data_IF_763718702811
#
_entry.id   IF_763718702811
#
_cell.length_a   1.000
_cell.length_b   1.000
_cell.length_c   1.000
_cell.angle_alpha   90.00
_cell.angle_beta   90.00
_cell.angle_gamma   90.00
#
_symmetry.space_group_name_H-M   'P 1'
#
loop_
_entity.id
_entity.type
_entity.pdbx_description
1 polymer ?
#
# COMPACT_ATOMS: atom_id res chain seq x y z
N UNK A 1 -7.50 -46.01 10.71
CA UNK A 1 -6.98 -45.57 9.85
C UNK A 1 -7.54 -44.00 9.40
N UNK A 2 -6.35 -42.73 9.14
CA UNK A 2 -6.64 -41.46 9.42
C UNK A 2 -5.62 -40.76 8.57
N UNK A 3 -5.57 -40.62 7.64
CA UNK A 3 -5.11 -40.17 6.44
C UNK A 3 -4.96 -38.29 6.31
N UNK A 4 -4.31 -38.01 7.25
CA UNK A 4 -3.53 -36.59 7.21
C UNK A 4 -3.34 -36.01 5.81
N UNK A 5 -4.70 -35.44 4.90
CA UNK A 5 -3.99 -34.71 4.01
C UNK A 5 -3.07 -33.49 4.16
N UNK A 6 -2.00 -33.18 4.22
CA UNK A 6 -1.30 -31.80 4.49
C UNK A 6 -1.20 -31.13 3.29
N UNK A 7 -2.53 -30.51 2.95
CA UNK A 7 -2.02 -29.64 1.76
C UNK A 7 -1.50 -28.07 2.18
N UNK A 8 0.13 -28.63 1.80
CA UNK A 8 1.10 -27.32 1.51
C UNK A 8 0.97 -27.01 0.57
N UNK A 9 -0.15 -26.54 -0.69
CA UNK A 9 -0.10 -25.32 -1.75
C UNK A 9 -0.23 -24.35 -1.77
N UNK A 10 0.87 -23.47 -0.91
CA UNK A 10 0.63 -22.00 -0.69
C UNK A 10 1.61 -21.82 -1.87
N UNK A 11 0.87 -22.07 -3.04
CA UNK A 11 1.40 -21.31 -4.38
C UNK A 11 1.42 -19.80 -4.52
N UNK A 12 2.30 -19.00 -3.49
CA UNK A 12 1.94 -17.52 -3.65
C UNK A 12 2.06 -17.25 -5.31
N UNK A 13 0.79 -17.26 -5.52
CA UNK A 13 0.06 -16.57 -7.06
C UNK A 13 0.63 -15.15 -6.82
N UNK A 14 2.19 -14.47 -7.30
CA UNK A 14 2.65 -12.97 -7.44
C UNK A 14 1.13 -12.56 -7.99
N UNK A 15 0.09 -11.79 -6.87
CA UNK A 15 -0.70 -11.04 -7.56
C UNK A 15 -0.77 -9.64 -7.83
N UNK A 16 -0.87 -9.64 -9.01
CA UNK A 16 -0.17 -8.55 -9.62
C UNK A 16 -0.90 -7.03 -8.66
N UNK A 17 -0.45 -5.77 -8.17
CA UNK A 17 -1.16 -4.99 -7.50
C UNK A 17 -1.75 -4.04 -8.35
N UNK A 18 -2.86 -3.47 -7.77
CA UNK A 18 -3.62 -2.65 -8.88
C UNK A 18 -4.69 -1.25 -8.05
N UNK A 19 -4.56 -0.84 -8.71
CA UNK A 19 -5.71 0.27 -8.23
C UNK A 19 -6.38 0.55 -7.10
N UNK A 20 -7.19 -0.31 -7.30
CA UNK A 20 -8.12 -0.56 -6.61
C UNK A 20 -7.71 -1.97 -4.57
N UNK A 21 -5.90 -2.25 -5.02
CA UNK A 21 -5.39 -2.70 -4.03
C UNK A 21 -5.23 -1.85 -2.96
N UNK A 22 -5.49 -2.08 -2.08
CA UNK A 22 -5.03 -1.89 -0.39
C UNK A 22 -3.36 -1.00 -0.23
N UNK A 23 -3.04 0.10 0.65
CA UNK A 23 -2.35 -0.01 1.01
C UNK A 23 -1.62 -0.89 2.30
N UNK A 24 -2.29 -1.90 2.62
CA UNK A 24 -2.13 -2.84 3.29
C UNK A 24 -2.04 -3.78 2.71
N UNK A 25 -2.27 -4.02 1.49
CA UNK A 25 -1.47 -5.03 0.74
C UNK A 25 -0.20 -4.66 0.00
N UNK A 26 -0.15 -3.50 0.09
CA UNK A 26 1.55 -3.25 -0.38
C UNK A 26 2.35 -3.18 0.93
N UNK A 27 1.76 -3.21 2.07
CA UNK A 27 2.88 -3.05 2.93
C UNK A 27 2.97 -4.25 4.03
N UNK A 28 2.06 -5.54 3.92
CA UNK A 28 2.24 -6.66 3.44
C UNK A 28 3.88 -7.64 2.84
N UNK A 29 3.86 -6.51 2.00
CA UNK A 29 4.85 -6.95 0.68
C UNK A 29 6.00 -6.97 0.72
N UNK A 30 7.23 -6.78 1.08
CA UNK A 30 8.48 -6.25 1.58
C UNK A 30 9.08 -5.80 0.23
N UNK A 31 8.77 -5.48 -0.66
CA UNK A 31 9.26 -4.89 -2.39
C UNK A 31 8.05 -3.93 -2.21
N UNK A 32 6.51 -3.80 -1.90
CA UNK A 32 5.71 -2.57 -1.75
C UNK A 32 5.80 -1.77 -0.78
N UNK A 33 6.16 -2.23 0.52
CA UNK A 33 6.50 -1.32 1.72
C UNK A 33 7.60 -0.53 1.78
N UNK A 34 8.70 -0.45 1.21
CA UNK A 34 9.40 -0.13 0.53
C UNK A 34 9.16 0.74 -0.26
N UNK A 35 8.74 0.47 -1.42
CA UNK A 35 8.14 1.48 -2.45
C UNK A 35 7.25 2.77 -2.01
N UNK A 36 6.52 2.44 -1.41
CA UNK A 36 5.28 2.96 -0.75
C UNK A 36 5.78 4.01 0.50
N UNK A 37 7.04 3.42 1.30
CA UNK A 37 7.45 4.29 2.30
C UNK A 37 8.26 5.81 2.15
N UNK A 38 8.73 4.82 0.41
CA UNK A 38 9.45 6.33 0.41
C UNK A 38 8.82 7.20 -0.46
N UNK A 39 7.47 6.52 -1.00
CA UNK A 39 6.70 7.75 -1.88
C UNK A 39 6.14 8.79 -0.41
N UNK A 40 5.29 8.14 0.98
CA UNK A 40 4.93 8.60 2.14
C UNK A 40 5.91 9.24 2.54
N UNK A 41 7.35 8.97 2.72
CA UNK A 41 8.02 9.95 3.16
C UNK A 41 8.36 11.30 2.54
N UNK A 42 8.04 11.18 1.03
CA UNK A 42 8.54 12.24 0.07
C UNK A 42 7.12 13.17 0.41
N UNK A 43 6.04 12.72 0.37
CA UNK A 43 4.48 13.09 0.58
C UNK A 43 4.58 13.97 1.73
N UNK A 44 4.73 13.02 2.59
CA UNK A 44 5.02 13.79 4.15
C UNK A 44 5.87 15.41 4.32
N UNK A 45 6.94 15.27 3.65
CA UNK A 45 7.38 16.72 3.43
C UNK A 45 7.04 17.40 2.91
N UNK A 46 5.68 17.06 1.84
CA UNK A 46 5.32 18.36 0.94
C UNK A 46 3.66 19.22 1.55
N UNK A 47 3.48 18.59 2.96
CA UNK A 47 2.60 18.64 3.56
C UNK A 47 1.26 18.15 3.27
N UNK A 48 1.36 16.85 2.95
CA UNK A 48 -0.18 15.52 2.40
C UNK A 48 -0.68 15.77 3.53
N UNK A 49 -2.71 15.50 2.98
CA UNK A 49 -3.28 14.93 3.66
C UNK A 49 -3.46 14.36 4.78
N UNK A 50 -2.06 13.81 4.89
CA UNK A 50 -1.86 12.69 6.54
C UNK A 50 -0.92 13.04 7.07
N UNK A 51 -0.34 14.34 7.05
CA UNK A 51 0.44 15.12 8.05
C UNK A 51 -0.37 14.85 9.38
N UNK A 52 1.03 14.95 10.50
CA UNK A 52 0.15 14.52 11.87
C UNK A 52 -0.61 15.68 12.31
N UNK A 53 -1.98 15.66 12.72
CA UNK A 53 -2.76 16.34 12.88
C UNK A 53 -2.07 16.00 14.72
N UNK A 54 -1.47 16.67 15.39
CA UNK A 54 -0.94 16.28 16.49
C UNK A 54 -1.81 15.79 17.59
N UNK A 55 -3.34 15.62 17.13
CA UNK A 55 -4.45 15.28 18.30
C UNK A 55 -4.88 14.07 17.51
N UNK A 56 -4.56 13.10 16.38
CA UNK A 56 -5.12 12.11 15.99
C UNK A 56 -3.74 11.41 15.70
N UNK A 57 -4.30 10.05 16.79
CA UNK A 57 -3.24 8.71 17.09
C UNK A 57 -3.03 8.71 15.82
N UNK A 58 -1.70 8.34 15.18
CA UNK A 58 -0.84 7.98 14.21
C UNK A 58 -0.90 6.38 13.90
N UNK A 59 -1.78 5.65 14.94
CA UNK A 59 -1.87 4.40 14.64
C UNK A 59 -3.25 4.41 14.29
N UNK A 60 -4.57 5.26 14.46
CA UNK A 60 -5.24 5.30 14.07
C UNK A 60 -5.49 5.77 12.37
N UNK A 61 -4.70 6.51 12.34
CA UNK A 61 -4.42 6.76 10.47
C UNK A 61 -3.66 5.78 9.90
N UNK A 62 -2.74 5.41 10.61
CA UNK A 62 -2.51 3.86 9.85
C UNK A 62 -3.23 2.66 9.69
N UNK A 63 -4.22 2.72 10.47
CA UNK A 63 -5.16 1.76 10.31
C UNK A 63 -6.29 1.69 9.08
N UNK A 64 -6.26 3.16 9.35
CA UNK A 64 -7.25 4.02 8.25
C UNK A 64 -6.09 3.48 7.03
N UNK A 65 -5.41 4.00 6.50
CA UNK A 65 -4.73 4.20 5.34
C UNK A 65 -4.68 2.21 5.14
N UNK A 66 -4.13 1.51 5.78
CA UNK A 66 -4.24 0.43 5.55
C UNK A 66 -5.50 -0.30 4.71
N UNK A 67 -6.21 0.06 5.08
CA UNK A 67 -7.84 -0.48 4.61
C UNK A 67 -8.17 0.25 2.94
N UNK A 68 -7.27 1.41 3.13
CA UNK A 68 -7.75 2.45 2.18
C UNK A 68 -7.03 1.72 0.38
N UNK A 69 -7.98 1.84 -0.50
CA UNK A 69 -7.93 1.90 -1.70
C UNK A 69 -6.42 2.43 -2.08
N UNK A 70 -5.56 2.03 -3.47
CA UNK A 70 -4.53 3.19 -3.61
C UNK A 70 -4.90 3.93 -4.18
N UNK A 71 -5.81 3.63 -5.47
CA UNK A 71 -6.65 4.82 -6.43
C UNK A 71 -7.11 5.72 -4.42
N UNK A 72 -7.46 5.70 -3.79
CA UNK A 72 -7.80 6.64 -2.67
C UNK A 72 -6.84 8.21 -2.15
N UNK A 73 -5.93 7.23 -2.87
CA UNK A 73 -4.58 8.46 -2.51
C UNK A 73 -4.32 9.87 -3.19
N UNK A 74 -5.31 9.70 -4.22
CA UNK A 74 -4.97 10.37 -5.48
C UNK A 74 -6.20 11.14 -5.22
N UNK A 75 -7.13 10.86 -4.35
CA UNK A 75 -8.53 11.69 -3.91
C UNK A 75 -8.60 12.65 -2.68
N UNK A 76 -7.83 12.08 -1.56
CA UNK A 76 -7.18 11.95 -1.00
C UNK A 76 -6.02 13.35 -0.85
N UNK A 77 -4.90 13.18 -1.59
CA UNK A 77 -3.62 13.48 -2.22
C UNK A 77 -4.10 15.19 -2.12
N UNK A 78 -5.22 15.37 -2.51
CA UNK A 78 -5.62 16.86 -2.72
C UNK A 78 -4.93 17.64 -4.21
N UNK A 79 -4.32 16.63 -5.13
CA UNK A 79 -3.78 16.80 -6.22
C UNK A 79 -2.51 16.76 -6.47
N UNK A 80 -1.94 16.40 -5.03
CA UNK A 80 -0.13 15.76 -4.50
C UNK A 80 0.04 14.97 -5.06
N UNK A 81 -0.57 13.76 -4.77
CA UNK A 81 -0.81 12.33 -5.18
C UNK A 81 -1.32 12.51 -6.78
N UNK A 82 -0.88 12.10 -7.74
CA UNK A 82 -1.58 12.18 -9.18
C UNK A 82 -1.90 10.37 -9.83
N UNK A 83 -2.59 9.99 -10.67
CA UNK A 83 -2.66 9.23 -11.07
C UNK A 83 -1.77 8.41 -11.72
N UNK A 84 -0.59 9.33 -12.62
CA UNK A 84 0.89 9.02 -12.69
C UNK A 84 1.48 8.43 -11.80
N UNK A 85 1.95 9.35 -10.96
CA UNK A 85 2.39 8.58 -9.32
C UNK A 85 2.24 6.90 -9.20
N UNK A 86 0.87 6.84 -8.93
CA UNK A 86 0.20 5.46 -8.20
C UNK A 86 0.76 4.72 -9.51
N UNK A 87 0.94 5.43 -11.13
CA UNK A 87 0.79 3.82 -11.93
C UNK A 87 2.25 3.52 -12.04
N UNK A 88 3.19 4.56 -11.95
CA UNK A 88 4.70 4.63 -11.28
C UNK A 88 5.23 3.48 -10.10
N UNK A 89 4.31 3.53 -9.05
CA UNK A 89 4.46 2.85 -8.16
C UNK A 89 4.11 1.25 -8.17
N UNK A 90 2.89 1.10 -9.02
CA UNK A 90 2.46 0.04 -9.25
C UNK A 90 2.95 -0.53 -10.02
N UNK A 91 3.88 -0.12 -11.54
CA UNK A 91 4.66 -0.46 -12.17
C UNK A 91 5.75 -0.97 -11.54
N UNK A 92 7.01 -0.24 -11.07
CA UNK A 92 8.18 -0.82 -10.17
C UNK A 92 7.57 -1.80 -8.75
N UNK A 93 6.65 -1.63 -8.40
CA UNK A 93 5.81 -3.06 -7.33
C UNK A 93 5.84 -4.25 -8.19
N UNK A 94 5.05 -4.45 -9.22
CA UNK A 94 4.89 -5.72 -9.96
C UNK A 94 6.04 -5.83 -11.09
N UNK A 95 7.20 -5.04 -11.13
CA UNK A 95 8.44 -5.43 -12.30
C UNK A 95 9.36 -6.14 -10.81
N UNK A 96 9.37 -5.24 -9.70
CA UNK A 96 10.71 -6.07 -8.89
C UNK A 96 10.04 -7.44 -8.18
N UNK A 97 9.00 -7.49 -8.28
CA UNK A 97 8.28 -8.75 -7.78
C UNK A 97 8.66 -10.01 -8.70
#
# INVERSE_FOLDING_TARGET
MKEKVKVNSTVKIKKKFHRNSTVGDLMEDPVGVQIINEFLQKFSQSGGPFEQDEHRNNEIILAMMKYMPLRGLINFGKGEFTEEMLKEILEKVNEER
#
